data_IF_218544634979
#
_entry.id   IF_218544634979
#
_cell.length_a   1.000
_cell.length_b   1.000
_cell.length_c   1.000
_cell.angle_alpha   90.00
_cell.angle_beta   90.00
_cell.angle_gamma   90.00
#
_symmetry.space_group_name_H-M   'P 1'
#
loop_
_entity.id
_entity.type
_entity.pdbx_description
1 polymer ?
#
# COMPACT_ATOMS: atom_id res chain seq x y z
N UNK A 1 -19.05 -27.90 -0.73
CA UNK A 1 -19.31 -27.44 -0.99
C UNK A 1 -18.31 -26.42 -1.97
N UNK A 2 -18.41 -25.64 -3.08
CA UNK A 2 -17.46 -24.76 -3.39
C UNK A 2 -18.04 -23.27 -2.70
N UNK A 3 -16.63 -22.72 -2.08
CA UNK A 3 -16.91 -21.59 -1.42
C UNK A 3 -17.11 -20.35 -2.63
N UNK A 4 -18.04 -19.84 -2.50
CA UNK A 4 -18.93 -18.78 -3.39
C UNK A 4 -18.04 -17.54 -3.51
N UNK A 5 -17.02 -17.11 -2.31
CA UNK A 5 -15.93 -16.30 -2.47
C UNK A 5 -14.70 -16.35 -2.67
N UNK A 6 -14.66 -18.11 -3.11
CA UNK A 6 -12.90 -18.33 -3.60
C UNK A 6 -11.87 -17.93 -4.25
N UNK A 7 -12.56 -16.86 -5.18
CA UNK A 7 -11.54 -16.06 -6.15
C UNK A 7 -12.08 -14.98 -6.03
N UNK A 8 -12.56 -14.64 -4.95
CA UNK A 8 -12.91 -13.09 -5.14
C UNK A 8 -11.47 -12.10 -4.43
N UNK A 9 -10.86 -12.52 -3.58
CA UNK A 9 -9.60 -11.96 -3.16
C UNK A 9 -8.69 -11.79 -4.50
N UNK A 10 -8.55 -12.84 -5.90
CA UNK A 10 -7.47 -13.03 -6.50
C UNK A 10 -8.02 -12.19 -7.46
N UNK A 11 -9.49 -12.03 -7.79
CA UNK A 11 -10.03 -10.40 -8.77
C UNK A 11 -9.99 -9.08 -8.21
N UNK A 12 -9.74 -9.23 -6.66
CA UNK A 12 -9.57 -7.76 -6.12
C UNK A 12 -7.46 -7.41 -6.36
N UNK A 13 -7.07 -8.35 -6.33
CA UNK A 13 -5.81 -8.46 -6.50
C UNK A 13 -5.68 -8.06 -8.46
N UNK A 14 -6.25 -8.68 -8.76
CA UNK A 14 -5.69 -8.69 -10.67
C UNK A 14 -6.30 -7.27 -11.08
N UNK A 15 -7.53 -6.53 -10.58
CA UNK A 15 -8.16 -5.75 -10.81
C UNK A 15 -6.87 -4.57 -10.26
N UNK A 16 -6.40 -4.34 -9.04
CA UNK A 16 -5.14 -3.72 -9.06
C UNK A 16 -4.05 -3.74 -10.35
N UNK A 17 -3.63 -4.74 -10.64
CA UNK A 17 -2.74 -5.36 -11.02
C UNK A 17 -2.86 -5.01 -12.83
N UNK A 18 -3.90 -4.04 -13.03
CA UNK A 18 -4.35 -3.68 -14.47
C UNK A 18 -3.66 -2.30 -14.11
N UNK A 19 -3.04 -1.37 -13.16
CA UNK A 19 -3.12 0.08 -12.93
C UNK A 19 -1.53 0.14 -12.88
N UNK A 20 -0.95 -1.40 -12.23
CA UNK A 20 0.08 -2.09 -12.61
C UNK A 20 0.94 -2.17 -13.16
N UNK A 21 0.04 -2.25 -14.20
CA UNK A 21 0.59 -2.90 -15.51
C UNK A 21 0.63 -1.74 -16.59
N UNK A 22 -0.85 -0.86 -16.44
CA UNK A 22 -0.54 0.50 -16.93
C UNK A 22 0.87 1.22 -16.61
N UNK A 23 0.87 1.16 -15.35
CA UNK A 23 2.33 1.75 -15.02
C UNK A 23 3.59 1.06 -15.98
N UNK A 24 3.69 -0.07 -15.61
CA UNK A 24 4.47 -0.31 -16.14
C UNK A 24 5.18 -0.07 -17.75
N UNK A 25 4.24 -0.68 -18.79
CA UNK A 25 4.31 -0.15 -20.00
C UNK A 25 4.30 1.22 -20.57
N UNK A 26 3.68 2.19 -19.53
CA UNK A 26 3.95 3.61 -19.89
C UNK A 26 4.75 4.13 -19.99
N UNK A 27 5.55 4.04 -19.05
CA UNK A 27 7.06 4.49 -18.43
C UNK A 27 8.14 3.30 -18.75
N UNK A 28 9.07 3.02 -19.39
CA UNK A 28 9.40 2.56 -19.51
C UNK A 28 11.07 2.79 -18.78
N UNK A 29 11.41 4.19 -18.47
CA UNK A 29 12.44 4.69 -17.74
C UNK A 29 11.94 4.02 -16.17
N UNK A 30 11.28 4.03 -15.96
CA UNK A 30 10.88 4.14 -14.46
C UNK A 30 10.63 2.05 -14.09
N UNK A 31 10.64 1.47 -14.98
CA UNK A 31 10.35 0.05 -15.09
C UNK A 31 11.27 -0.59 -14.01
N UNK A 32 12.85 -0.56 -13.61
CA UNK A 32 13.49 -1.08 -13.01
C UNK A 32 13.36 -0.51 -11.56
N UNK A 33 12.65 0.75 -11.07
CA UNK A 33 12.76 0.98 -10.00
C UNK A 33 11.08 0.61 -9.16
N UNK A 34 9.67 0.77 -10.26
CA UNK A 34 8.85 -0.09 -9.84
C UNK A 34 8.92 -1.40 -9.65
N UNK A 35 9.66 -2.44 -10.33
CA UNK A 35 9.65 -3.89 -9.90
C UNK A 35 10.34 -3.64 -9.13
N UNK A 36 11.27 -3.11 -8.64
CA UNK A 36 11.91 -2.88 -7.21
C UNK A 36 11.21 -2.95 -5.88
N UNK A 37 10.65 -1.92 -5.77
CA UNK A 37 9.21 -1.68 -5.35
C UNK A 37 8.48 -2.86 -4.60
N UNK A 38 8.12 -2.96 -5.44
CA UNK A 38 7.00 -4.07 -5.30
C UNK A 38 7.77 -5.59 -5.48
N UNK A 39 8.94 -5.75 -5.54
CA UNK A 39 9.03 -7.21 -5.28
C UNK A 39 9.45 -6.88 -3.38
N UNK A 40 10.15 -5.81 -3.05
CA UNK A 40 9.96 -5.29 -1.57
C UNK A 40 8.87 -5.31 -0.77
N UNK A 41 8.12 -4.37 -1.16
CA UNK A 41 6.69 -4.40 -0.47
C UNK A 41 5.49 -6.01 -1.03
N UNK A 42 5.84 -6.55 -2.03
CA UNK A 42 4.54 -7.77 -2.06
C UNK A 42 5.66 -8.61 -1.02
N UNK A 43 6.87 -8.84 -0.63
CA UNK A 43 7.48 -9.54 0.65
C UNK A 43 6.84 -8.97 1.52
N UNK A 44 6.87 -7.58 1.57
CA UNK A 44 6.21 -7.17 3.03
C UNK A 44 4.85 -7.39 3.41
N UNK A 45 3.85 -7.51 2.23
CA UNK A 45 2.62 -7.76 2.62
C UNK A 45 2.07 -9.13 2.99
N UNK A 46 2.70 -10.11 2.75
CA UNK A 46 3.10 -11.69 3.33
C UNK A 46 3.57 -11.40 4.38
N UNK A 47 4.63 -10.83 4.62
CA UNK A 47 4.74 -10.75 6.61
C UNK A 47 3.75 -9.42 7.13
N UNK A 48 3.18 -8.66 6.77
CA UNK A 48 1.96 -8.10 7.12
C UNK A 48 0.90 -8.66 7.60
N UNK A 49 0.53 -10.10 6.81
CA UNK A 49 -0.83 -10.93 6.40
C UNK A 49 -0.69 -11.93 7.27
N UNK A 50 0.50 -11.92 8.40
CA UNK A 50 0.22 -12.92 9.59
C UNK A 50 -0.27 -12.18 10.75
N UNK A 51 -0.18 -10.82 10.11
CA UNK A 51 -0.69 -10.18 11.77
C UNK A 51 -2.27 -10.11 11.21
N UNK A 52 -2.23 -8.97 10.12
CA UNK A 52 -3.83 -9.34 9.56
C UNK A 52 -4.83 -9.93 9.37
N UNK A 53 -4.38 -10.90 9.13
CA UNK A 53 -5.57 -12.35 8.82
C UNK A 53 -5.57 -13.04 9.77
N UNK A 54 -5.28 -12.78 11.25
CA UNK A 54 -5.99 -12.87 12.62
C UNK A 54 -6.08 -11.98 13.57
N UNK A 55 -6.34 -10.46 13.00
CA UNK A 55 -7.17 -9.68 13.62
C UNK A 55 -8.42 -9.10 13.02
N UNK A 56 -8.74 -8.53 11.92
CA UNK A 56 -10.32 -8.17 11.39
C UNK A 56 -10.14 -8.71 9.96
N UNK A 57 -9.70 -9.32 9.32
CA UNK A 57 -10.09 -9.86 8.04
C UNK A 57 -9.10 -11.25 7.57
N UNK A 58 -9.86 -12.13 7.06
CA UNK A 58 -10.01 -13.53 6.75
C UNK A 58 -10.37 -13.82 5.24
N UNK A 59 -9.64 -13.63 4.63
CA UNK A 59 -9.30 -14.51 2.80
C UNK A 59 -9.25 -16.02 2.62
N UNK A 60 -10.51 -16.36 2.01
CA UNK A 60 -10.17 -17.40 1.31
C UNK A 60 -9.40 -17.34 0.16
N UNK A 61 -8.08 -17.85 0.49
CA UNK A 61 -6.96 -17.59 -0.92
C UNK A 61 -7.30 -18.90 -1.62
N UNK A 62 -6.63 -18.72 -2.48
CA UNK A 62 -6.48 -19.69 -3.78
C UNK A 62 -6.04 -20.93 -3.18
N UNK A 63 -4.92 -20.94 -2.54
CA UNK A 63 -4.38 -22.42 -2.03
C UNK A 63 -5.51 -22.52 -0.68
N UNK A 64 -6.15 -22.12 -0.20
CA UNK A 64 -6.48 -22.40 1.35
C UNK A 64 -6.16 -22.36 2.27
N UNK A 65 -4.98 -21.55 2.03
CA UNK A 65 -4.08 -21.26 3.60
C UNK A 65 -4.08 -19.70 3.93
N UNK A 66 -3.92 -19.54 5.11
CA UNK A 66 -3.64 -18.06 5.67
C UNK A 66 -3.04 -17.26 5.14
N UNK A 67 -2.28 -17.50 4.33
CA UNK A 67 -1.24 -16.43 3.43
C UNK A 67 -1.12 -17.29 1.71
N UNK A 68 -1.79 -16.38 1.30
CA UNK A 68 -1.77 -16.64 -0.69
C UNK A 68 -0.91 -16.47 -1.00
N UNK A 69 -0.66 -16.46 -2.33
CA UNK A 69 0.12 -15.59 -3.43
C UNK A 69 -0.61 -14.06 -3.76
N UNK A 70 -1.65 -14.28 -3.77
CA UNK A 70 -2.85 -12.83 -3.44
C UNK A 70 -2.29 -11.80 -2.82
N UNK A 71 -1.54 -12.05 -1.76
CA UNK A 71 -0.92 -11.32 -0.64
C UNK A 71 0.26 -10.77 -0.75
N UNK A 72 1.13 -11.47 -1.95
CA UNK A 72 2.57 -11.27 -2.13
C UNK A 72 2.13 -10.14 -3.38
N UNK A 73 0.95 -10.04 -4.26
CA UNK A 73 0.20 -9.49 -5.40
C UNK A 73 -0.41 -8.50 -5.66
N UNK A 74 -0.87 -8.82 -4.40
CA UNK A 74 -1.25 -7.09 -3.37
C UNK A 74 -0.43 -6.13 -3.24
N UNK A 75 0.60 -6.66 -2.76
CA UNK A 75 1.31 -5.66 -1.93
C UNK A 75 2.29 -5.78 -3.46
N UNK A 76 2.67 -6.57 -4.25
CA UNK A 76 2.90 -5.92 -5.38
C UNK A 76 2.62 -4.91 -6.44
N UNK A 77 1.17 -5.32 -6.65
CA UNK A 77 0.67 -4.00 -7.36
C UNK A 77 0.02 -2.79 -6.57
N UNK A 78 -0.23 -3.15 -5.97
CA UNK A 78 -0.64 -1.87 -4.82
C UNK A 78 0.63 -0.93 -4.46
N UNK A 79 2.01 -1.55 -4.03
CA UNK A 79 2.95 -0.75 -3.89
C UNK A 79 3.73 0.10 -4.81
N UNK A 80 3.54 -0.52 -6.12
CA UNK A 80 4.43 -0.03 -6.82
C UNK A 80 3.54 0.77 -8.08
N UNK A 81 2.03 0.45 -7.92
CA UNK A 81 1.26 1.84 -8.40
C UNK A 81 1.30 2.89 -7.62
N UNK A 82 1.15 2.90 -6.32
CA UNK A 82 1.03 3.98 -5.62
C UNK A 82 2.74 4.95 -5.49
N UNK A 83 3.63 3.98 -5.76
CA UNK A 83 4.98 4.86 -5.60
C UNK A 83 5.39 5.45 -6.93
N UNK A 84 4.63 4.87 -7.93
CA UNK A 84 5.39 5.16 -9.03
C UNK A 84 4.37 6.48 -9.62
N UNK A 85 2.83 6.49 -9.55
CA UNK A 85 1.38 6.84 -9.77
C UNK A 85 1.65 8.23 -10.35
N UNK A 86 2.25 9.11 -9.66
CA UNK A 86 2.76 10.47 -9.62
C UNK A 86 3.71 10.48 -10.57
N UNK A 87 4.54 9.68 -10.80
CA UNK A 87 5.57 10.27 -12.11
C UNK A 87 5.01 9.53 -13.27
N UNK A 88 4.43 8.68 -13.22
CA UNK A 88 3.25 8.20 -14.79
C UNK A 88 1.97 8.98 -14.93
N UNK A 89 1.21 9.76 -14.15
CA UNK A 89 0.25 10.47 -14.40
C UNK A 89 0.93 11.98 -14.66
N UNK A 90 1.75 12.84 -13.85
CA UNK A 90 2.34 14.13 -14.32
C UNK A 90 3.35 14.09 -15.33
N UNK A 91 3.82 13.12 -15.67
CA UNK A 91 4.78 13.01 -16.47
C UNK A 91 5.80 13.38 -16.28
N UNK A 92 6.86 13.27 -15.14
CA UNK A 92 7.48 13.62 -14.06
C UNK A 92 8.79 12.40 -14.23
N UNK A 93 9.57 12.71 -14.20
CA UNK A 93 10.81 11.97 -14.36
C UNK A 93 12.05 12.49 -13.20
N UNK A 94 12.38 11.59 -12.21
CA UNK A 94 13.48 11.27 -11.50
C UNK A 94 14.71 12.24 -11.22
N UNK A 95 15.19 13.20 -10.98
CA UNK A 95 16.65 13.97 -11.28
C UNK A 95 17.32 14.11 -9.61
N UNK A 96 18.63 13.22 -9.46
CA UNK A 96 19.07 12.99 -8.47
C UNK A 96 19.66 14.51 -8.24
N UNK A 97 19.51 15.10 -6.80
CA UNK A 97 19.71 16.06 -6.06
C UNK A 97 21.19 16.24 -5.64
N UNK A 98 21.43 17.14 -6.21
CA UNK A 98 23.44 17.08 -5.63
C UNK A 98 23.77 17.55 -4.67
N UNK A 99 22.76 17.67 -3.53
CA UNK A 99 23.17 18.03 -2.16
C UNK A 99 22.55 16.67 -1.56
N UNK A 100 24.34 16.64 -0.47
CA UNK A 100 23.70 15.29 0.22
C UNK A 100 22.13 15.99 2.00
N UNK A 101 21.42 15.26 1.34
CA UNK A 101 20.44 15.08 2.79
C UNK A 101 21.13 14.39 4.07
N UNK A 102 21.49 15.55 5.20
CA UNK A 102 22.00 14.96 6.25
C UNK A 102 21.35 13.84 6.95
N UNK A 103 22.37 13.15 7.88
CA UNK A 103 22.52 11.86 8.44
C UNK A 103 21.40 10.81 8.86
N UNK A 104 20.06 11.15 8.69
CA UNK A 104 19.28 9.85 8.94
C UNK A 104 19.17 8.87 8.00
N UNK A 105 19.56 7.63 7.33
CA UNK A 105 19.74 6.71 7.06
C UNK A 105 18.36 6.36 7.10
N UNK A 106 17.74 5.83 5.62
CA UNK A 106 16.65 5.27 5.27
C UNK A 106 16.12 4.09 6.07
N UNK A 107 17.37 3.16 6.92
CA UNK A 107 17.48 2.00 7.87
C UNK A 107 16.78 2.56 8.83
N UNK A 108 16.80 3.92 9.35
CA UNK A 108 16.09 3.71 10.59
C UNK A 108 14.16 4.29 10.42
N UNK A 109 13.95 4.77 9.59
CA UNK A 109 12.33 5.00 8.82
C UNK A 109 11.74 3.54 8.78
N UNK A 110 12.73 2.26 8.15
CA UNK A 110 12.51 0.84 7.52
C UNK A 110 12.10 0.30 9.69
N UNK A 111 13.62 0.66 10.31
CA UNK A 111 13.64 0.31 11.30
C UNK A 111 12.37 0.77 12.54
N UNK A 112 11.79 2.12 12.52
CA UNK A 112 11.14 3.01 13.29
C UNK A 112 9.63 1.78 12.46
N UNK A 113 8.74 1.96 11.37
CA UNK A 113 8.11 0.92 10.54
C UNK A 113 7.63 -0.16 11.78
N UNK A 114 8.54 -1.06 11.58
CA UNK A 114 9.24 -2.62 12.13
C UNK A 114 9.01 -2.53 13.29
N UNK A 115 9.73 -1.50 14.39
CA UNK A 115 9.77 -1.80 15.88
C UNK A 115 8.20 -0.90 16.41
N UNK A 116 7.51 -0.12 15.32
CA UNK A 116 6.36 0.53 15.89
C UNK A 116 5.16 -0.49 15.64
N UNK A 117 5.59 -1.55 13.85
CA UNK A 117 4.27 -2.24 13.74
C UNK A 117 4.24 -3.53 14.65
N UNK A 118 5.54 -4.16 14.87
CA UNK A 118 5.27 -5.39 15.71
C UNK A 118 5.46 -4.85 16.99
N UNK A 119 6.27 -4.13 17.29
CA UNK A 119 6.30 -3.74 18.76
C UNK A 119 4.69 -2.89 19.14
N UNK A 120 4.12 -2.57 18.41
CA UNK A 120 2.86 -2.19 19.24
C UNK A 120 1.98 -3.74 18.57
N UNK A 121 1.88 -4.43 18.29
CA UNK A 121 0.72 -6.05 18.17
C UNK A 121 1.45 -6.63 18.55
N UNK A 122 2.50 -7.24 18.97
CA UNK A 122 3.50 -8.30 19.48
C UNK A 122 3.41 -7.95 21.04
N UNK A 123 3.86 -6.60 21.28
CA UNK A 123 4.46 -6.75 22.76
C UNK A 123 3.33 -5.59 23.49
N UNK A 124 2.42 -4.89 22.83
CA UNK A 124 1.51 -4.39 23.64
C UNK A 124 0.35 -4.70 23.20
N UNK A 125 -0.23 -5.42 22.71
CA UNK A 125 -1.60 -6.33 22.08
C UNK A 125 -2.09 -5.70 21.24
N UNK A 126 -1.90 -4.52 20.83
CA UNK A 126 -2.43 -3.09 20.07
C UNK A 126 -2.95 -4.01 18.75
N UNK A 127 -4.61 -3.36 18.40
CA UNK A 127 -5.25 -3.85 17.04
C UNK A 127 -4.43 -3.50 16.21
N UNK A 128 -3.99 -4.39 15.39
CA UNK A 128 -3.01 -4.20 14.18
C UNK A 128 -3.14 -2.74 13.40
N UNK A 129 -4.51 -2.33 13.22
CA UNK A 129 -5.37 -1.42 12.35
C UNK A 129 -4.47 -0.11 13.11
N UNK A 130 -4.50 -0.05 13.94
CA UNK A 130 -3.85 1.32 15.10
C UNK A 130 -2.47 1.10 14.84
N UNK A 131 -1.87 0.01 15.06
CA UNK A 131 -0.52 0.04 15.02
C UNK A 131 -0.02 0.46 13.64
N UNK A 132 -0.53 -0.02 12.42
CA UNK A 132 -0.36 0.25 11.11
C UNK A 132 -0.15 1.67 10.53
N UNK A 133 -1.96 2.53 11.12
CA UNK A 133 -2.25 3.63 11.37
C UNK A 133 -0.89 4.86 11.82
N UNK A 134 -0.71 4.17 13.02
CA UNK A 134 0.22 4.96 14.05
C UNK A 134 1.34 4.76 13.06
N UNK A 135 2.33 3.79 12.69
CA UNK A 135 3.43 3.56 11.99
C UNK A 135 3.77 4.28 10.79
N UNK A 136 2.75 3.80 10.19
CA UNK A 136 2.67 4.69 8.67
C UNK A 136 2.56 6.56 8.62
N UNK A 137 1.46 6.95 9.61
CA UNK A 137 1.10 8.35 9.84
C UNK A 137 2.62 8.66 10.66
N UNK A 138 3.17 8.49 11.66
CA UNK A 138 4.61 9.34 12.23
C UNK A 138 5.44 8.74 11.30
N UNK A 139 5.64 7.93 10.67
CA UNK A 139 7.04 8.24 9.19
C UNK A 139 6.59 8.72 8.46
N UNK A 140 5.84 9.00 8.01
CA UNK A 140 5.09 9.63 7.03
C UNK A 140 5.26 11.42 7.46
N UNK A 141 5.31 11.39 8.65
CA UNK A 141 5.47 12.88 9.07
C UNK A 141 6.46 13.00 9.40
N UNK A 142 6.87 12.45 10.09
CA UNK A 142 8.55 12.66 10.13
C UNK A 142 9.05 12.91 8.78
N UNK A 143 9.08 11.93 7.99
CA UNK A 143 9.67 12.02 6.13
C UNK A 143 8.98 13.44 5.70
N UNK A 144 7.98 13.81 5.85
CA UNK A 144 7.66 15.32 5.23
C UNK A 144 7.88 16.33 6.55
N UNK A 145 8.45 16.08 7.32
CA UNK A 145 9.21 16.95 8.26
C UNK A 145 10.50 17.25 7.18
N UNK A 146 11.26 16.57 7.38
CA UNK A 146 12.72 16.86 6.52
C UNK A 146 12.38 17.05 5.05
N UNK A 147 11.23 16.72 4.41
CA UNK A 147 11.40 16.59 3.03
C UNK A 147 9.85 17.31 2.58
N UNK A 148 9.50 18.82 3.10
CA UNK A 148 8.79 19.66 2.54
C UNK A 148 7.84 19.18 1.23
N UNK A 149 9.10 19.50 0.19
CA UNK A 149 8.73 19.14 -1.28
C UNK A 149 8.09 17.84 -1.47
N UNK A 150 7.87 16.97 -0.67
CA UNK A 150 7.55 15.70 -1.05
C UNK A 150 5.50 15.63 -0.86
N UNK A 151 5.52 16.53 -0.31
CA UNK A 151 3.94 16.66 0.01
C UNK A 151 3.18 16.52 -0.85
N UNK A 152 3.14 17.11 -1.62
CA UNK A 152 2.36 16.77 -3.20
C UNK A 152 2.08 15.25 -3.38
N UNK A 153 4.05 14.67 -3.46
CA UNK A 153 3.90 13.15 -3.75
C UNK A 153 2.79 12.65 -2.91
N UNK A 154 3.19 12.90 -1.63
CA UNK A 154 2.46 12.12 -0.60
C UNK A 154 0.91 12.34 -0.86
N UNK A 155 0.10 13.30 -1.26
CA UNK A 155 -1.07 13.93 -1.17
C UNK A 155 -1.71 13.17 -2.23
N UNK A 156 -1.15 13.13 -3.29
CA UNK A 156 -1.49 12.31 -4.86
C UNK A 156 -1.18 10.78 -4.43
N UNK A 157 -0.59 9.97 -4.03
CA UNK A 157 0.08 8.60 -3.58
C UNK A 157 -0.92 8.39 -2.65
N UNK A 158 -1.54 9.59 -1.41
CA UNK A 158 -2.59 9.05 -0.56
C UNK A 158 -4.02 8.73 -1.00
N UNK A 159 -3.78 9.94 -2.14
CA UNK A 159 -5.43 9.62 -2.96
C UNK A 159 -5.61 8.35 -3.92
N UNK A 160 -4.52 8.05 -4.72
CA UNK A 160 -3.96 7.19 -5.74
C UNK A 160 -4.43 5.97 -4.76
N UNK A 161 -3.84 5.86 -3.76
CA UNK A 161 -3.97 4.72 -2.56
C UNK A 161 -5.77 4.88 -2.39
N UNK A 162 -6.51 5.53 -1.85
CA UNK A 162 -8.16 5.30 -1.82
C UNK A 162 -8.65 4.65 -3.07
N UNK A 163 -8.36 5.20 -4.24
CA UNK A 163 -8.68 5.02 -5.73
C UNK A 163 -8.22 3.41 -5.90
N UNK A 164 -7.26 2.89 -5.45
CA UNK A 164 -7.08 1.63 -5.64
C UNK A 164 -7.86 0.51 -4.86
N UNK A 165 -8.12 1.62 -3.24
CA UNK A 165 -8.51 0.66 -2.55
C UNK A 165 -10.55 0.68 -2.95
N UNK A 166 -10.80 1.12 -3.76
CA UNK A 166 -12.28 1.26 -3.99
C UNK A 166 -12.31 0.35 -5.24
N UNK A 167 -11.47 0.47 -5.69
CA UNK A 167 -10.90 -0.81 -6.91
C UNK A 167 -11.25 -2.34 -6.21
N UNK A 168 -9.82 -2.11 -5.29
CA UNK A 168 -10.09 -3.27 -4.71
C UNK A 168 -11.17 -4.01 -4.20
N UNK A 169 -12.03 -3.29 -3.42
CA UNK A 169 -13.35 -3.66 -2.77
C UNK A 169 -14.59 -4.02 -3.81
N UNK A 170 -14.54 -3.11 -4.69
CA UNK A 170 -15.45 -2.35 -5.56
C UNK A 170 -15.93 -3.55 -6.69
N UNK A 171 -14.42 -3.83 -7.42
CA UNK A 171 -14.52 -4.73 -8.44
C UNK A 171 -14.78 -6.31 -8.25
N UNK A 172 -14.67 -6.97 -7.36
CA UNK A 172 -15.14 -8.13 -6.49
C UNK A 172 -16.47 -8.27 -5.84
N UNK A 173 -16.97 -6.97 -5.56
CA UNK A 173 -17.78 -7.18 -4.95
C UNK A 173 -18.97 -6.64 -6.16
N UNK A 174 -18.69 -6.36 -7.13
CA UNK A 174 -19.40 -6.56 -8.79
C UNK A 174 -19.92 -7.89 -9.20
N UNK A 175 -19.00 -8.46 -8.77
CA UNK A 175 -19.06 -10.12 -9.26
C UNK A 175 -19.30 -11.30 -8.65
N UNK A 176 -18.87 -11.01 -7.14
CA UNK A 176 -19.56 -11.85 -5.95
C UNK A 176 -19.70 -10.92 -4.70
N UNK A 177 -20.99 -10.32 -4.79
CA UNK A 177 -21.72 -9.67 -4.07
C UNK A 177 -22.02 -10.22 -2.33
N UNK A 178 -21.13 -9.50 -1.12
CA UNK A 178 -21.49 -9.95 -0.21
C UNK A 178 -20.20 -10.60 0.29
N UNK A 179 -19.10 -10.36 -0.40
CA UNK A 179 -18.09 -11.03 -0.51
C UNK A 179 -17.16 -10.07 0.73
N UNK A 180 -16.82 -8.48 1.09
CA UNK A 180 -16.49 -8.01 1.95
C UNK A 180 -16.89 -7.88 3.13
N UNK A 181 -18.55 -8.54 2.95
CA UNK A 181 -19.42 -9.02 4.36
C UNK A 181 -18.88 -10.36 5.34
N UNK A 182 -18.57 -10.94 4.33
CA UNK A 182 -18.13 -12.66 4.66
C UNK A 182 -17.00 -12.41 4.93
N UNK A 183 -15.99 -12.02 4.78
CA UNK A 183 -14.77 -11.90 5.00
C UNK A 183 -14.29 -11.14 6.18
N UNK A 184 -14.50 -9.90 6.14
CA UNK A 184 -13.79 -8.71 7.30
C UNK A 184 -14.85 -9.20 8.46
N UNK A 185 -14.05 -8.95 9.36
CA UNK A 185 -14.68 -9.10 11.25
C UNK A 185 -15.29 -7.75 11.39
N UNK A 186 -16.68 -7.44 11.07
CA UNK A 186 -17.17 -6.38 11.86
C UNK A 186 -17.29 -6.42 13.49
N UNK A 187 -17.46 -7.55 13.69
CA UNK A 187 -17.17 -7.42 15.27
C UNK A 187 -15.95 -7.00 16.47
N UNK A 188 -14.89 -6.56 14.81
CA UNK A 188 -13.82 -5.75 15.22
C UNK A 188 -13.55 -4.23 14.39
N UNK A 189 -14.61 -4.17 13.62
CA UNK A 189 -14.25 -2.66 12.84
C UNK A 189 -15.79 -1.74 13.68
N UNK A 190 -15.34 -0.49 12.94
CA UNK A 190 -16.52 0.52 13.41
C UNK A 190 -18.03 0.21 13.18
N UNK A 191 -18.02 -0.82 11.64
CA UNK A 191 -19.00 -1.11 10.77
C UNK A 191 -19.44 -0.46 9.68
N UNK A 192 -18.71 0.78 9.53
CA UNK A 192 -19.30 2.26 8.95
C UNK A 192 -18.21 1.87 7.34
N UNK A 193 -19.15 2.28 6.22
CA UNK A 193 -18.31 2.18 5.10
C UNK A 193 -18.32 3.04 4.31
N UNK A 194 -18.17 3.22 3.29
CA UNK A 194 -17.37 4.21 2.65
C UNK A 194 -17.53 3.68 0.85
N UNK A 195 -18.61 3.69 0.02
CA UNK A 195 -18.78 3.09 -1.38
C UNK A 195 -18.30 1.43 -1.43
N UNK A 196 -18.96 0.97 -0.58
CA UNK A 196 -18.18 -0.71 -0.08
C UNK A 196 -17.05 -0.94 0.65
N UNK A 197 -16.10 -0.08 1.00
CA UNK A 197 -15.01 0.17 1.61
C UNK A 197 -15.19 0.13 3.14
N UNK A 198 -15.16 -0.71 3.83
CA UNK A 198 -14.75 -0.37 5.38
C UNK A 198 -13.81 0.86 5.77
N UNK A 199 -14.57 1.77 6.78
CA UNK A 199 -14.24 3.43 7.04
C UNK A 199 -11.98 2.64 7.06
N UNK A 200 -11.68 1.67 8.01
CA UNK A 200 -10.68 1.27 8.79
C UNK A 200 -9.58 1.39 7.28
N UNK A 201 -10.08 0.56 6.17
CA UNK A 201 -9.42 -0.03 5.13
C UNK A 201 -9.50 1.75 4.71
N UNK A 202 -10.68 2.44 4.45
CA UNK A 202 -9.83 3.97 3.83
C UNK A 202 -9.21 4.43 4.53
N UNK A 203 -8.76 4.57 5.90
CA UNK A 203 -7.48 5.10 6.19
C UNK A 203 -6.30 4.22 5.63
N UNK A 204 -6.37 2.91 6.11
CA UNK A 204 -5.40 2.14 5.88
C UNK A 204 -4.57 2.97 4.57
N UNK A 205 -5.93 2.29 3.41
CA UNK A 205 -5.09 2.63 1.81
C UNK A 205 -4.40 3.75 1.54
N UNK A 206 -5.30 5.33 2.41
CA UNK A 206 -4.84 6.92 2.62
C UNK A 206 -3.64 6.67 3.23
N UNK A 207 -3.04 5.73 3.95
CA UNK A 207 -2.17 5.99 5.09
C UNK A 207 -0.76 5.23 4.41
N UNK A 208 -1.11 3.68 3.57
CA UNK A 208 0.14 3.80 3.01
C UNK A 208 0.08 4.39 2.17
N UNK A 209 -0.56 4.92 0.89
CA UNK A 209 -0.34 5.91 -0.01
C UNK A 209 0.74 6.47 0.36
N UNK A 210 0.46 7.41 1.29
CA UNK A 210 0.91 8.89 1.35
C UNK A 210 2.70 8.58 1.98
N UNK A 211 2.44 7.08 2.16
CA UNK A 211 4.04 6.85 3.13
C UNK A 211 4.82 6.26 2.17
N UNK A 212 4.08 5.45 0.84
CA UNK A 212 4.58 4.39 0.01
C UNK A 212 4.68 5.70 -1.15
N UNK A 213 4.34 6.39 -1.27
CA UNK A 213 4.58 7.08 -3.29
C UNK A 213 6.29 8.47 -2.46
N UNK A 214 6.24 9.02 -0.84
CA UNK A 214 7.33 9.50 -1.45
C UNK A 214 8.63 8.92 -0.77
N UNK A 215 8.25 7.61 -0.39
CA UNK A 215 9.28 6.99 0.24
C UNK A 215 11.28 6.58 -0.73
N UNK A 216 10.98 6.57 -2.32
CA UNK A 216 11.47 6.57 -2.74
C UNK A 216 12.72 7.71 -3.38
N UNK A 217 11.78 8.47 -3.15
CA UNK A 217 12.42 10.09 -3.03
C UNK A 217 13.11 10.29 -2.56
N UNK A 218 12.40 9.98 -0.87
CA UNK A 218 13.17 10.20 0.19
C UNK A 218 14.82 9.65 0.23
N UNK A 219 14.67 8.16 0.36
CA UNK A 219 15.48 7.36 0.08
C UNK A 219 16.86 7.63 -0.78
N UNK A 220 16.91 8.09 -1.88
CA UNK A 220 17.36 8.23 -2.79
C UNK A 220 17.70 9.34 -3.26
N UNK A 221 17.17 10.69 -2.19
CA UNK A 221 17.08 12.18 -2.33
C UNK A 221 17.11 12.47 -3.90
N UNK A 222 16.14 11.51 -4.38
CA UNK A 222 15.36 12.61 -5.90
C UNK A 222 14.40 13.59 -6.01
N UNK A 223 14.39 14.36 -6.42
CA UNK A 223 13.63 15.91 -7.05
C UNK A 223 13.12 15.25 -8.45
N UNK A 224 11.56 15.61 -8.15
CA UNK A 224 10.78 15.28 -9.64
C UNK A 224 11.04 16.63 -10.75
N UNK A 225 11.46 16.18 -11.61
CA UNK A 225 10.92 17.26 -12.67
C UNK A 225 10.05 17.00 -14.45
N UNK A 226 9.27 18.01 -14.55
CA UNK A 226 9.11 17.63 -16.30
C UNK A 226 9.82 16.96 -16.84
N UNK A 227 9.23 16.09 -17.72
CA UNK A 227 9.92 15.61 -19.04
C UNK A 227 10.63 16.66 -19.89
N UNK A 228 11.66 16.36 -20.24
CA UNK A 228 11.98 17.39 -21.18
C UNK A 228 11.77 16.23 -22.66
N UNK A 229 11.07 16.07 -23.46
CA UNK A 229 10.81 15.46 -24.53
C UNK A 229 11.72 15.35 -25.52
#
# INVERSE_FOLDING_TARGET
>A
MIDPYKFSYLFAVVSVGCFWLYCYWSRPDLRRMLLRISVIFGIGGVTSEFIYASDWWHPTTLTGTMIGIEDFLFGFFFAGTVAMGYEVVLNKTYQARGERLSKCRFRYIALSILALFFGSTLVFGLHSFLATILAFGLCTAWMLSQRVDLIPNALFSAALGCLLGFIFFGAPELVTPGWVEATWSFDKLSGHFILHMPLEDFFWFTAAGAFIGPLIKFRKNYQTKPRTI
#
